data_IF_449283947443
#
_entry.id   IF_449283947443
#
_cell.length_a   1.000
_cell.length_b   1.000
_cell.length_c   1.000
_cell.angle_alpha   90.00
_cell.angle_beta   90.00
_cell.angle_gamma   90.00
#
_symmetry.space_group_name_H-M   'P 1'
#
loop_
_entity.id
_entity.type
_entity.pdbx_description
1 polymer ?
#
# COMPACT_ATOMS: atom_id res chain seq x y z
N UNK A 1 17.16 -15.32 -3.86
CA UNK A 1 17.34 -14.00 -3.31
C UNK A 1 16.65 -12.76 -3.30
N UNK A 2 17.00 -11.86 -2.93
CA UNK A 2 15.60 -10.83 -2.60
C UNK A 2 15.28 -10.19 -3.89
N UNK A 3 14.66 -9.77 -3.98
CA UNK A 3 14.39 -8.64 -5.34
C UNK A 3 15.16 -7.37 -4.62
N UNK A 4 15.67 -6.17 -5.35
CA UNK A 4 16.14 -5.41 -4.96
C UNK A 4 15.42 -3.93 -4.51
N UNK A 5 15.02 -3.37 -3.66
CA UNK A 5 14.38 -2.33 -3.19
C UNK A 5 14.57 -1.36 -3.96
N UNK A 6 13.99 -0.69 -4.73
CA UNK A 6 13.78 0.50 -5.27
C UNK A 6 13.29 1.82 -4.67
N UNK A 7 13.56 2.95 -4.14
CA UNK A 7 13.24 3.79 -3.64
C UNK A 7 13.35 5.27 -3.84
N UNK A 8 12.39 5.86 -4.34
CA UNK A 8 11.98 6.70 -5.42
C UNK A 8 11.63 8.30 -4.33
N UNK A 9 12.17 9.39 -4.08
CA UNK A 9 11.88 10.51 -3.66
C UNK A 9 11.28 11.74 -4.82
N UNK A 10 10.28 12.19 -5.29
CA UNK A 10 9.79 12.82 -5.97
C UNK A 10 9.38 14.27 -5.30
N UNK A 11 9.07 15.71 -6.27
CA UNK A 11 8.34 16.40 -5.46
C UNK A 11 8.94 17.75 -5.77
N UNK A 12 8.42 19.04 -5.53
CA UNK A 12 8.81 20.20 -6.36
C UNK A 12 10.11 20.77 -5.71
N UNK A 13 10.44 21.36 -6.67
CA UNK A 13 12.33 21.77 -5.99
C UNK A 13 11.66 22.31 -4.64
N UNK A 14 13.26 22.34 -4.21
CA UNK A 14 13.76 23.00 -2.84
C UNK A 14 12.49 22.19 -1.37
N UNK A 15 11.99 21.10 -1.92
CA UNK A 15 11.19 20.73 -0.91
C UNK A 15 12.10 19.83 0.24
N UNK A 16 13.38 19.74 0.25
CA UNK A 16 14.44 19.00 1.16
C UNK A 16 14.23 17.46 0.67
N UNK A 17 13.85 16.96 -0.90
CA UNK A 17 14.58 16.03 -1.20
C UNK A 17 15.75 14.84 -1.17
N UNK A 18 16.52 16.16 -1.57
CA UNK A 18 18.19 15.41 -1.19
C UNK A 18 18.71 15.95 0.24
N UNK A 19 17.72 16.73 0.74
CA UNK A 19 18.28 16.58 2.81
C UNK A 19 17.69 14.84 2.75
N UNK A 20 16.28 14.49 2.71
CA UNK A 20 15.65 13.36 3.13
C UNK A 20 16.61 11.96 2.62
N UNK A 21 16.79 12.00 1.31
CA UNK A 21 17.76 11.05 0.82
C UNK A 21 19.17 10.35 1.55
N UNK A 22 19.49 11.93 1.97
CA UNK A 22 21.01 11.83 2.46
C UNK A 22 20.78 11.07 4.03
N UNK A 23 19.50 11.35 4.98
CA UNK A 23 18.98 11.19 5.75
C UNK A 23 18.83 9.60 5.94
N UNK A 24 18.25 9.40 5.33
CA UNK A 24 17.83 7.88 4.85
C UNK A 24 19.00 7.42 4.70
N UNK A 25 19.54 7.45 3.61
CA UNK A 25 20.98 6.60 3.48
C UNK A 25 22.17 6.51 4.99
N UNK A 26 22.09 7.91 5.72
CA UNK A 26 22.71 7.33 6.98
C UNK A 26 22.00 6.82 7.81
N UNK A 27 20.81 6.78 8.40
CA UNK A 27 20.18 6.31 8.92
C UNK A 27 20.02 4.72 8.77
N UNK A 28 20.01 4.68 7.48
CA UNK A 28 20.02 2.70 6.93
C UNK A 28 21.29 1.98 7.19
N UNK A 29 22.09 2.56 7.38
CA UNK A 29 23.75 2.21 7.44
C UNK A 29 23.97 2.20 9.20
N UNK A 30 23.59 2.59 9.63
CA UNK A 30 23.45 2.63 11.06
C UNK A 30 22.12 1.74 11.36
N UNK A 31 20.87 1.21 11.34
CA UNK A 31 20.45 0.43 11.35
C UNK A 31 20.71 -1.25 11.04
N UNK A 32 20.43 -2.27 11.61
CA UNK A 32 20.92 -3.39 11.91
C UNK A 32 20.58 -4.39 10.83
N UNK A 33 19.22 -3.97 10.44
CA UNK A 33 18.53 -4.46 9.28
C UNK A 33 18.86 -4.25 8.04
N UNK A 34 18.55 -2.82 7.85
CA UNK A 34 18.85 -2.07 6.52
C UNK A 34 20.59 -2.20 6.54
N UNK A 35 21.32 -2.31 7.14
CA UNK A 35 22.44 -1.74 6.99
C UNK A 35 22.91 -3.19 5.68
N UNK A 36 22.46 -4.35 5.87
CA UNK A 36 23.17 -5.28 5.10
C UNK A 36 22.25 -5.62 3.50
N UNK A 37 21.41 -4.25 3.22
CA UNK A 37 20.80 -4.08 1.97
C UNK A 37 21.69 -3.09 0.97
N UNK A 38 22.65 -2.20 1.95
CA UNK A 38 23.53 -1.32 0.98
C UNK A 38 22.98 -1.04 -0.11
N UNK A 39 21.89 0.05 0.21
CA UNK A 39 21.38 1.30 -0.71
C UNK A 39 21.94 2.59 -1.22
N UNK A 40 22.47 2.25 -2.40
CA UNK A 40 22.95 2.93 -3.57
C UNK A 40 22.36 4.42 -3.67
N UNK A 41 22.98 5.43 -3.64
CA UNK A 41 22.03 6.95 -4.50
C UNK A 41 22.25 7.29 -6.00
N UNK A 42 21.07 7.21 -6.30
CA UNK A 42 21.01 7.78 -7.64
C UNK A 42 20.83 9.20 -7.24
N UNK A 43 21.88 9.87 -7.83
CA UNK A 43 21.09 11.62 -7.75
C UNK A 43 20.74 12.37 -8.68
N UNK A 44 20.08 13.83 -8.48
CA UNK A 44 19.18 14.01 -9.44
C UNK A 44 19.99 14.53 -10.76
N UNK A 45 19.92 13.85 -12.07
CA UNK A 45 19.75 13.77 -13.21
C UNK A 45 19.94 14.90 -13.84
N UNK A 46 18.76 15.88 -13.58
CA UNK A 46 18.83 17.25 -14.53
C UNK A 46 20.34 18.27 -14.42
N UNK A 47 20.74 18.21 -12.74
CA UNK A 47 21.60 19.25 -12.92
C UNK A 47 22.90 18.36 -13.97
N UNK A 48 23.26 17.37 -14.37
CA UNK A 48 23.82 17.35 -14.83
C UNK A 48 23.44 17.26 -15.83
N UNK A 49 22.17 17.04 -16.69
CA UNK A 49 22.18 16.97 -18.16
C UNK A 49 21.80 18.72 -18.35
N UNK A 50 21.85 19.82 -17.27
CA UNK A 50 22.05 21.03 -17.99
C UNK A 50 23.15 21.12 -18.23
N UNK A 51 24.41 20.89 -17.03
CA UNK A 51 25.57 21.68 -17.70
C UNK A 51 26.28 20.99 -19.01
N UNK A 52 26.15 19.56 -19.18
CA UNK A 52 26.41 19.47 -20.26
C UNK A 52 25.31 20.18 -21.50
N UNK A 53 24.35 20.59 -21.31
CA UNK A 53 23.71 21.27 -22.74
C UNK A 53 23.79 22.26 -22.49
N UNK A 54 24.86 23.48 -21.26
CA UNK A 54 25.34 24.38 -21.07
C UNK A 54 23.89 25.59 -20.96
N UNK A 55 23.04 24.80 -20.37
CA UNK A 55 21.71 25.73 -20.06
C UNK A 55 21.68 25.29 -18.36
N UNK A 56 21.08 27.39 -18.35
CA UNK A 56 20.94 27.28 -16.88
C UNK A 56 19.56 27.64 -16.55
N UNK A 57 19.36 28.32 -15.57
CA UNK A 57 17.73 28.34 -14.66
C UNK A 57 16.76 29.44 -15.40
N UNK A 58 18.07 30.89 -15.82
CA UNK A 58 17.85 31.59 -16.69
C UNK A 58 17.27 31.48 -18.54
N UNK A 59 17.77 30.19 -19.23
CA UNK A 59 17.45 29.68 -20.13
C UNK A 59 15.75 29.21 -20.16
N UNK A 60 15.52 28.28 -19.09
CA UNK A 60 14.67 27.66 -18.58
C UNK A 60 13.40 28.92 -18.75
N UNK A 61 13.39 29.92 -17.42
CA UNK A 61 13.19 31.05 -17.76
C UNK A 61 12.34 31.33 -19.36
N UNK A 62 13.35 31.81 -19.76
CA UNK A 62 13.24 32.21 -20.89
C UNK A 62 12.52 31.62 -21.99
N UNK A 63 12.36 30.15 -22.27
CA UNK A 63 11.66 28.86 -22.89
C UNK A 63 10.42 29.27 -22.40
N UNK A 64 9.72 29.79 -20.92
CA UNK A 64 8.52 29.60 -20.55
C UNK A 64 7.94 31.10 -21.03
N UNK A 65 8.76 32.49 -20.27
CA UNK A 65 8.58 33.34 -21.14
C UNK A 65 7.98 33.76 -22.42
N UNK A 66 8.71 32.87 -23.13
CA UNK A 66 8.68 32.69 -25.11
C UNK A 66 7.06 31.52 -25.41
N UNK A 67 7.12 31.28 -24.17
CA UNK A 67 6.10 30.00 -24.65
C UNK A 67 6.60 28.52 -25.78
N UNK A 68 7.82 28.66 -25.57
CA UNK A 68 8.72 27.96 -26.50
C UNK A 68 8.57 26.08 -25.74
N UNK A 69 7.48 25.81 -26.01
CA UNK A 69 6.79 24.31 -25.49
C UNK A 69 8.04 23.34 -25.88
N UNK A 70 8.71 23.86 -27.16
CA UNK A 70 9.41 22.26 -27.75
C UNK A 70 10.76 22.43 -27.37
N UNK A 71 11.37 23.33 -27.13
CA UNK A 71 13.04 23.22 -26.76
C UNK A 71 12.74 23.14 -24.96
N UNK A 72 11.75 23.68 -24.51
CA UNK A 72 11.73 23.21 -23.44
C UNK A 72 11.48 21.47 -22.86
N UNK A 73 10.90 21.12 -23.78
CA UNK A 73 10.23 19.71 -23.87
C UNK A 73 11.47 18.79 -24.22
N UNK A 74 12.24 19.46 -25.02
CA UNK A 74 13.65 18.65 -25.38
C UNK A 74 14.47 18.25 -24.33
N UNK A 75 14.49 19.46 -23.04
CA UNK A 75 15.37 19.66 -22.02
C UNK A 75 14.94 18.64 -21.34
N UNK A 76 13.48 18.29 -20.85
CA UNK A 76 13.17 17.13 -20.06
C UNK A 76 13.27 16.01 -20.58
N UNK A 77 12.67 15.65 -22.11
CA UNK A 77 13.15 14.39 -22.54
C UNK A 77 14.54 13.87 -22.41
N UNK A 78 15.50 14.58 -22.18
CA UNK A 78 17.10 14.45 -21.84
C UNK A 78 17.25 13.77 -20.64
N UNK A 79 16.27 14.74 -20.16
CA UNK A 79 16.41 14.55 -18.36
C UNK A 79 15.90 12.66 -18.30
N UNK A 80 14.48 12.97 -18.50
CA UNK A 80 14.02 11.69 -18.77
C UNK A 80 14.64 10.34 -19.32
N UNK A 81 15.90 10.84 -20.20
CA UNK A 81 16.10 9.63 -20.95
C UNK A 81 17.67 9.01 -19.79
N UNK A 82 18.30 10.23 -19.51
CA UNK A 82 19.65 10.08 -18.90
C UNK A 82 18.85 9.39 -17.18
N UNK A 83 17.57 9.82 -16.47
CA UNK A 83 17.26 9.10 -15.67
C UNK A 83 17.11 7.63 -15.50
N UNK A 84 16.12 7.17 -16.94
CA UNK A 84 15.90 5.33 -17.14
C UNK A 84 17.24 4.77 -17.69
N UNK A 85 18.32 5.68 -18.01
CA UNK A 85 19.93 5.12 -17.55
C UNK A 85 20.19 4.79 -16.56
N UNK A 86 20.17 5.94 -15.44
CA UNK A 86 20.11 5.25 -14.40
C UNK A 86 19.88 4.86 -13.34
N UNK A 87 18.36 4.50 -13.87
CA UNK A 87 18.11 3.04 -13.33
C UNK A 87 18.06 1.95 -13.98
N UNK A 88 18.13 1.68 -15.15
CA UNK A 88 18.55 0.42 -16.02
C UNK A 88 20.16 -0.05 -14.84
N UNK A 89 21.14 1.01 -15.05
CA UNK A 89 22.42 0.75 -14.52
C UNK A 89 22.33 0.06 -13.32
N UNK A 90 21.40 0.31 -11.91
CA UNK A 90 21.05 0.34 -10.93
C UNK A 90 19.92 -0.78 -10.56
N UNK A 91 19.47 -1.11 -12.12
CA UNK A 91 18.57 -1.91 -11.47
C UNK A 91 18.57 -3.29 -10.56
N UNK A 92 19.86 -3.84 -10.26
CA UNK A 92 20.38 -5.19 -9.58
C UNK A 92 20.66 -4.50 -8.59
N UNK A 93 20.49 -3.31 -8.01
CA UNK A 93 20.84 -3.01 -6.71
C UNK A 93 20.23 -2.13 -5.78
N UNK A 94 20.01 -2.19 -4.14
CA UNK A 94 18.98 -1.37 -3.83
C UNK A 94 19.40 0.02 -3.76
N UNK A 95 18.38 0.94 -3.99
CA UNK A 95 18.53 2.51 -4.16
C UNK A 95 18.15 3.64 -3.63
N UNK A 96 18.36 4.60 -3.38
CA UNK A 96 17.50 5.96 -3.25
C UNK A 96 17.74 6.73 -4.41
N UNK A 97 16.88 7.09 -4.84
CA UNK A 97 16.74 8.08 -6.39
C UNK A 97 16.22 9.58 -5.35
N UNK A 98 17.01 10.34 -6.17
CA UNK A 98 16.59 12.05 -5.70
C UNK A 98 15.86 12.04 -7.30
N UNK A 99 14.67 12.30 -7.59
CA UNK A 99 13.22 12.44 -8.24
C UNK A 99 13.44 10.87 -8.93
N UNK A 100 12.72 11.16 -9.94
CA UNK A 100 12.40 10.29 -10.94
C UNK A 100 12.25 10.86 -12.53
N UNK A 101 12.10 9.85 -13.91
CA UNK A 101 11.60 10.97 -14.66
C UNK A 101 10.06 11.77 -14.97
N UNK A 102 9.16 11.04 -13.94
CA UNK A 102 7.98 11.48 -13.63
C UNK A 102 8.17 13.35 -13.34
N UNK A 103 9.11 13.52 -12.40
CA UNK A 103 9.47 15.04 -11.91
C UNK A 103 9.54 16.01 -13.36
N UNK A 104 10.25 15.63 -14.41
CA UNK A 104 10.40 16.08 -15.56
C UNK A 104 9.44 16.08 -16.23
N UNK A 105 8.09 15.28 -16.81
CA UNK A 105 7.38 15.51 -17.13
C UNK A 105 6.14 16.51 -16.33
N UNK A 106 6.29 16.60 -15.39
CA UNK A 106 5.30 17.28 -14.53
C UNK A 106 5.95 18.91 -14.85
N UNK A 107 6.79 18.96 -14.67
CA UNK A 107 7.48 20.34 -15.17
C UNK A 107 6.69 20.52 -16.82
N UNK A 108 6.79 20.07 -17.49
CA UNK A 108 6.19 20.60 -18.89
C UNK A 108 4.51 20.53 -18.83
N UNK A 109 4.09 19.95 -18.03
CA UNK A 109 2.70 20.05 -17.97
C UNK A 109 2.34 20.94 -16.70
N UNK A 110 3.09 21.49 -15.60
CA UNK A 110 3.08 22.68 -15.27
C UNK A 110 3.34 24.22 -15.10
N UNK A 111 4.27 24.28 -16.48
CA UNK A 111 4.50 25.33 -17.32
C UNK A 111 3.56 25.62 -18.57
N UNK A 112 3.82 24.82 -18.99
CA UNK A 112 2.76 24.88 -20.29
C UNK A 112 1.21 24.52 -20.78
N UNK A 113 0.51 23.69 -19.55
CA UNK A 113 -0.43 23.15 -19.49
C UNK A 113 -1.29 22.90 -20.76
N UNK A 114 -0.29 22.50 -21.36
CA UNK A 114 -0.37 21.44 -22.64
C UNK A 114 -0.50 19.79 -22.49
N UNK A 115 -1.60 19.72 -22.71
CA UNK A 115 -2.06 18.11 -22.33
C UNK A 115 -1.29 17.36 -23.21
N UNK A 116 -1.43 17.65 -25.00
CA UNK A 116 -1.29 17.09 -25.96
C UNK A 116 -0.02 16.77 -26.03
N UNK A 117 1.06 17.42 -25.31
CA UNK A 117 2.90 17.41 -25.13
C UNK A 117 2.92 16.66 -24.38
N UNK A 118 2.65 16.86 -23.10
CA UNK A 118 2.75 15.78 -22.19
C UNK A 118 2.50 14.28 -22.04
N UNK A 119 1.14 14.03 -22.94
CA UNK A 119 0.93 13.12 -23.09
C UNK A 119 1.16 12.63 -24.42
N UNK A 120 2.01 12.87 -25.24
CA UNK A 120 2.90 12.30 -26.05
C UNK A 120 4.25 12.09 -25.56
N UNK A 121 4.50 12.37 -24.49
CA UNK A 121 5.70 12.17 -24.06
C UNK A 121 5.35 10.79 -23.11
N UNK A 122 4.89 10.88 -22.12
CA UNK A 122 3.90 9.99 -21.39
C UNK A 122 3.87 8.84 -22.11
N UNK A 123 3.63 8.72 -23.32
CA UNK A 123 2.79 7.72 -24.39
C UNK A 123 4.26 6.98 -25.39
N UNK A 124 5.10 7.77 -24.91
CA UNK A 124 6.65 7.14 -25.71
C UNK A 124 7.36 5.98 -25.36
N UNK A 125 7.80 4.94 -26.27
CA UNK A 125 8.58 4.12 -25.76
C UNK A 125 9.30 4.01 -24.32
N UNK A 126 10.39 5.71 -24.19
CA UNK A 126 11.11 6.09 -23.60
C UNK A 126 10.16 6.02 -21.71
N UNK A 127 9.29 6.53 -21.91
CA UNK A 127 8.86 6.99 -20.78
C UNK A 127 7.81 5.18 -20.46
N UNK A 128 7.03 4.73 -21.20
CA UNK A 128 6.71 3.27 -20.78
C UNK A 128 7.92 2.77 -20.47
N UNK A 129 8.90 2.96 -20.94
CA UNK A 129 10.33 1.96 -20.06
C UNK A 129 10.04 2.42 -18.49
N UNK A 130 10.37 3.64 -18.35
CA UNK A 130 10.42 4.53 -17.45
C UNK A 130 9.63 3.98 -16.02
N UNK A 131 8.26 3.76 -16.74
CA UNK A 131 6.90 3.43 -15.96
C UNK A 131 7.42 2.08 -15.22
N UNK A 132 7.53 1.02 -16.42
CA UNK A 132 8.12 -0.19 -16.01
C UNK A 132 9.21 -0.87 -14.59
N UNK A 133 10.12 0.34 -14.95
CA UNK A 133 11.17 0.92 -13.75
C UNK A 133 10.64 1.20 -13.06
N UNK A 134 10.16 2.05 -12.60
CA UNK A 134 8.89 2.74 -11.22
C UNK A 134 7.60 1.02 -10.58
N UNK A 135 7.34 0.37 -11.49
CA UNK A 135 6.38 -0.57 -11.11
C UNK A 135 6.65 -1.32 -10.08
N UNK A 136 7.67 -1.66 -9.64
CA UNK A 136 7.93 -2.10 -8.45
C UNK A 136 8.91 -1.30 -6.83
N UNK A 137 9.09 -0.05 -7.35
CA UNK A 137 9.53 0.74 -6.66
C UNK A 137 8.59 1.50 -5.41
N UNK A 138 9.00 2.13 -4.07
CA UNK A 138 8.44 2.64 -3.40
C UNK A 138 8.26 4.20 -4.19
N UNK A 139 7.84 5.06 -4.15
CA UNK A 139 7.50 6.21 -4.62
C UNK A 139 7.05 6.76 -3.41
N UNK A 140 7.68 8.16 -3.20
CA UNK A 140 7.22 9.03 -2.01
C UNK A 140 7.55 10.43 -2.77
N UNK A 141 6.41 10.85 -2.59
CA UNK A 141 5.94 12.32 -2.95
C UNK A 141 6.46 13.78 -1.86
N UNK A 142 7.13 14.15 -2.08
CA UNK A 142 7.52 15.32 -0.08
C UNK A 142 6.34 16.56 -0.59
N UNK A 143 5.25 16.65 -0.10
CA UNK A 143 3.93 18.08 0.06
C UNK A 143 5.13 19.06 0.20
N UNK A 144 4.81 20.45 -0.44
CA UNK A 144 5.10 21.30 -0.16
C UNK A 144 4.57 22.24 1.21
N UNK A 145 5.50 22.97 1.33
CA UNK A 145 5.30 23.48 3.18
C UNK A 145 5.90 25.21 2.69
N UNK A 146 4.91 26.39 3.14
CA UNK A 146 5.25 27.51 3.25
C UNK A 146 6.14 27.70 3.74
N UNK A 147 7.17 27.42 4.90
CA UNK A 147 8.07 27.43 5.88
C UNK A 147 9.65 27.46 5.01
N UNK A 148 9.42 26.64 4.18
CA UNK A 148 10.56 26.29 3.31
C UNK A 148 10.77 26.45 2.08
N UNK A 149 11.23 28.12 2.63
CA UNK A 149 11.78 28.95 0.72
C UNK A 149 12.65 28.23 0.59
N UNK A 150 13.39 28.73 -0.67
CA UNK A 150 14.52 28.18 -1.84
C UNK A 150 15.85 28.72 -1.18
N UNK A 151 17.09 28.05 -1.59
CA UNK A 151 17.88 28.56 -1.79
C UNK A 151 18.14 28.51 -3.28
N UNK A 152 18.35 30.32 -3.83
CA UNK A 152 19.04 30.44 -5.25
C UNK A 152 20.45 29.70 -5.94
N UNK A 153 20.53 28.74 -6.16
CA UNK A 153 21.30 27.78 -6.65
C UNK A 153 21.80 28.15 -8.37
N UNK A 154 20.87 29.40 -8.74
CA UNK A 154 21.32 29.71 -10.51
C UNK A 154 21.12 28.58 -11.38
N UNK A 155 20.80 27.40 -11.32
CA UNK A 155 21.01 26.60 -11.88
C UNK A 155 19.31 25.93 -12.64
N UNK A 156 18.29 26.09 -11.67
CA UNK A 156 16.77 26.12 -11.45
C UNK A 156 15.98 27.09 -11.94
N UNK A 157 14.87 27.21 -12.12
CA UNK A 157 13.91 28.05 -11.79
C UNK A 157 13.35 27.93 -10.16
N UNK A 158 13.29 28.75 -9.61
CA UNK A 158 12.86 29.07 -8.12
C UNK A 158 11.55 29.41 -8.34
N UNK A 159 10.72 27.96 -8.09
CA UNK A 159 9.15 27.87 -7.95
C UNK A 159 8.78 29.03 -6.30
N UNK A 160 7.75 29.91 -6.11
CA UNK A 160 6.90 29.75 -5.05
C UNK A 160 6.09 29.12 -5.10
N UNK A 161 5.54 29.32 -3.68
CA UNK A 161 4.59 28.12 -3.48
C UNK A 161 3.24 28.02 -3.37
N UNK A 162 3.04 28.46 -4.40
CA UNK A 162 1.54 28.20 -5.57
C UNK A 162 1.87 27.33 -6.11
N UNK A 163 3.57 27.66 -7.15
CA UNK A 163 3.58 27.17 -8.60
C UNK A 163 4.03 25.31 -7.89
N UNK A 164 4.77 25.05 -6.39
CA UNK A 164 5.02 23.98 -6.22
C UNK A 164 3.57 23.23 -6.12
N UNK A 165 2.85 23.73 -5.29
CA UNK A 165 2.00 23.27 -5.03
C UNK A 165 1.03 22.42 -6.52
N UNK A 166 1.13 23.25 -7.58
CA UNK A 166 0.49 23.06 -8.83
C UNK A 166 1.58 22.09 -9.36
N UNK A 167 2.30 21.79 -9.44
CA UNK A 167 3.58 21.38 -9.93
C UNK A 167 3.64 19.41 -8.87
N UNK A 168 3.31 19.97 -7.66
CA UNK A 168 2.49 18.60 -7.17
C UNK A 168 1.89 17.84 -7.57
N UNK A 169 0.55 18.52 -7.91
CA UNK A 169 -0.40 18.11 -8.00
C UNK A 169 -0.97 17.52 -9.73
N UNK A 170 0.01 17.87 -10.29
CA UNK A 170 0.85 17.68 -11.36
C UNK A 170 1.34 15.98 -11.61
N UNK A 171 2.39 16.03 -10.69
CA UNK A 171 2.84 14.85 -10.55
C UNK A 171 2.52 13.58 -10.41
N UNK A 172 1.17 14.29 -8.96
CA UNK A 172 0.52 13.09 -8.33
C UNK A 172 -0.50 12.55 -9.56
N UNK A 173 -0.99 13.29 -10.57
CA UNK A 173 -1.64 12.89 -11.84
C UNK A 173 -1.20 11.96 -12.67
N UNK A 174 0.42 12.38 -13.03
CA UNK A 174 0.67 11.15 -13.65
C UNK A 174 1.27 10.00 -13.13
N UNK A 175 1.42 10.30 -11.82
CA UNK A 175 1.52 9.00 -11.37
C UNK A 175 0.58 7.91 -11.24
N UNK A 176 -0.65 8.86 -10.90
CA UNK A 176 -2.16 7.93 -10.93
C UNK A 176 -2.34 7.55 -12.19
N UNK A 177 -2.24 8.25 -13.34
CA UNK A 177 -2.34 7.73 -14.53
C UNK A 177 -1.62 6.22 -14.98
N UNK A 178 -0.28 6.72 -14.83
CA UNK A 178 0.41 5.56 -14.92
C UNK A 178 -0.16 4.04 -14.14
N UNK A 179 -1.16 4.10 -13.08
CA UNK A 179 -1.02 3.01 -12.43
C UNK A 179 -0.13 3.24 -11.21
N UNK A 180 0.80 4.06 -10.90
CA UNK A 180 1.86 3.71 -9.79
C UNK A 180 1.39 4.42 -8.35
N UNK A 181 1.88 3.05 -7.79
CA UNK A 181 0.88 3.90 -5.87
C UNK A 181 2.46 4.71 -5.56
N UNK A 182 1.66 5.62 -5.14
CA UNK A 182 2.73 6.71 -4.40
C UNK A 182 2.01 7.15 -2.90
N UNK A 183 3.50 7.42 -1.96
CA UNK A 183 3.15 7.55 -0.92
C UNK A 183 3.15 9.46 -0.07
N UNK A 184 2.05 10.33 0.36
CA UNK A 184 2.42 11.41 0.24
C UNK A 184 3.20 11.54 1.97
N UNK A 185 4.84 12.24 1.35
CA UNK A 185 5.21 12.81 2.94
C UNK A 185 4.72 14.15 3.23
N UNK A 186 3.70 14.32 4.46
CA UNK A 186 3.69 15.47 4.88
C UNK A 186 4.10 16.25 6.00
N UNK A 187 4.36 15.36 6.99
CA UNK A 187 5.27 15.80 8.14
C UNK A 187 6.55 16.78 7.89
N UNK A 188 6.78 17.78 9.16
CA UNK A 188 7.68 18.64 8.75
C UNK A 188 9.16 18.22 9.07
N UNK A 189 9.13 17.13 10.47
CA UNK A 189 9.90 16.27 11.09
C UNK A 189 10.55 15.16 10.10
N UNK A 190 12.16 15.68 9.46
CA UNK A 190 12.33 14.74 8.58
C UNK A 190 12.68 13.34 9.42
N UNK A 191 12.62 13.37 10.72
CA UNK A 191 13.51 11.96 11.20
C UNK A 191 11.80 10.86 11.43
N UNK A 192 10.83 11.77 11.21
CA UNK A 192 9.45 11.13 11.03
C UNK A 192 9.08 10.70 9.63
N UNK A 193 9.61 11.09 8.42
CA UNK A 193 9.73 11.32 7.13
C UNK A 193 10.31 9.78 7.35
N UNK A 194 12.03 9.86 8.12
CA UNK A 194 12.60 8.64 7.40
C UNK A 194 12.08 7.29 8.10
N UNK A 195 11.47 7.38 9.46
CA UNK A 195 11.27 6.34 9.84
C UNK A 195 9.72 5.69 9.03
N UNK A 196 9.45 6.48 8.79
CA UNK A 196 8.11 6.48 7.75
C UNK A 196 8.34 5.32 6.25
N UNK A 197 9.42 5.89 6.02
CA UNK A 197 10.22 4.82 4.56
C UNK A 197 10.72 3.66 4.93
N UNK A 198 11.83 3.82 6.40
CA UNK A 198 12.11 2.57 7.38
C UNK A 198 10.57 1.57 7.44
N UNK A 199 9.73 1.53 7.82
CA UNK A 199 8.42 0.96 8.26
C UNK A 199 8.43 0.23 7.10
N UNK A 200 7.88 1.16 5.72
CA UNK A 200 7.06 0.90 4.23
C UNK A 200 8.32 -0.60 4.38
N UNK A 201 9.76 0.09 4.04
CA UNK A 201 11.09 -1.12 4.03
C UNK A 201 10.50 -2.49 4.44
N UNK A 202 10.26 -2.33 5.88
CA UNK A 202 9.89 -3.56 7.13
C UNK A 202 8.94 -3.86 6.41
N UNK A 203 8.16 -3.67 5.95
CA UNK A 203 6.52 -4.38 5.09
C UNK A 203 5.51 -3.80 5.90
N UNK A 204 6.22 -3.39 6.61
CA UNK A 204 4.98 -3.00 8.12
C UNK A 204 3.59 -2.22 7.43
N UNK A 205 4.05 -1.56 6.10
CA UNK A 205 3.02 -0.74 5.26
C UNK A 205 2.97 -1.11 3.86
N UNK A 206 1.92 -0.72 3.79
CA UNK A 206 1.20 -0.80 2.10
C UNK A 206 0.25 0.60 1.61
N UNK A 207 -0.04 0.65 0.25
CA UNK A 207 -0.65 1.88 -0.49
C UNK A 207 -1.71 0.92 -0.67
N UNK A 208 -3.27 2.10 -0.10
CA UNK A 208 -4.32 1.70 -1.00
C UNK A 208 -4.72 2.17 -2.50
N UNK A 209 -5.07 1.69 -3.41
CA UNK A 209 -5.04 2.04 -4.18
C UNK A 209 -6.51 3.24 -4.13
N UNK A 210 -6.67 4.49 -4.71
CA UNK A 210 -7.84 4.76 -5.34
C UNK A 210 -9.25 4.38 -6.20
N UNK A 211 -8.49 3.29 -7.26
CA UNK A 211 -9.69 2.31 -7.52
C UNK A 211 -9.86 0.85 -7.29
N UNK A 212 -10.80 0.58 -8.16
CA UNK A 212 -11.61 -0.83 -7.60
C UNK A 212 -10.98 -1.75 -8.59
N UNK A 213 -10.09 -3.23 -8.25
CA UNK A 213 -10.24 -3.59 -7.22
C UNK A 213 -8.95 -2.65 -6.52
N UNK A 214 -8.85 -2.96 -5.24
CA UNK A 214 -7.58 -2.31 -4.79
C UNK A 214 -6.66 -3.37 -4.35
N UNK A 215 -5.35 -3.30 -4.76
CA UNK A 215 -4.04 -4.35 -5.26
C UNK A 215 -3.19 -3.67 -3.91
N UNK A 216 -3.11 -4.44 -2.74
CA UNK A 216 -2.32 -4.71 -1.92
C UNK A 216 -1.24 -5.68 -2.47
N UNK A 217 -0.36 -5.08 -3.14
CA UNK A 217 0.78 -5.57 -3.55
C UNK A 217 1.95 -5.61 -2.52
N UNK A 218 1.40 -6.98 -1.72
CA UNK A 218 2.79 -7.23 -0.42
C UNK A 218 4.06 -7.42 -1.34
N UNK A 219 5.02 -6.80 -0.69
CA UNK A 219 6.86 -6.90 -1.44
C UNK A 219 6.68 -8.48 -0.80
N UNK A 220 7.48 -9.50 -1.68
CA UNK A 220 7.19 -10.91 -0.86
C UNK A 220 8.54 -10.98 0.51
N UNK A 221 8.93 -10.16 0.62
CA UNK A 221 9.96 -10.01 1.72
C UNK A 221 9.00 -10.32 3.88
N UNK A 222 7.87 -10.08 3.21
CA UNK A 222 7.10 -10.67 3.94
C UNK A 222 6.52 -11.96 5.09
N UNK A 223 7.93 -12.28 5.22
CA UNK A 223 8.28 -13.71 5.51
C UNK A 223 7.47 -14.24 6.61
N UNK A 224 6.87 -15.33 6.71
CA UNK A 224 6.46 -15.53 7.82
C UNK A 224 7.00 -16.61 8.83
N UNK A 225 8.68 -16.07 8.93
CA UNK A 225 9.82 -16.28 9.60
C UNK A 225 10.26 -15.59 10.53
N UNK A 226 9.53 -15.54 11.65
CA UNK A 226 10.62 -14.79 12.81
C UNK A 226 9.94 -15.36 14.11
N UNK A 227 8.95 -16.35 14.60
CA UNK A 227 8.76 -17.02 16.10
C UNK A 227 8.92 -18.67 15.81
N UNK A 228 9.62 -18.99 15.11
CA UNK A 228 9.91 -20.29 14.86
C UNK A 228 11.41 -20.24 14.86
N UNK A 229 12.25 -20.06 15.97
CA UNK A 229 13.40 -21.04 16.03
C UNK A 229 14.00 -20.23 16.91
N UNK A 230 13.54 -20.81 18.68
CA UNK A 230 14.41 -21.47 19.54
C UNK A 230 13.29 -22.08 20.30
N UNK A 231 13.47 -23.03 19.87
CA UNK A 231 13.52 -24.48 21.10
C UNK A 231 13.33 -25.67 20.22
N UNK A 232 14.37 -26.68 19.64
CA UNK A 232 13.97 -27.61 19.69
C UNK A 232 13.91 -28.57 21.48
N UNK A 233 12.79 -29.37 21.39
CA UNK A 233 12.59 -30.92 21.76
C UNK A 233 11.03 -30.69 21.59
N UNK A 234 10.77 -32.10 20.84
CA UNK A 234 9.60 -33.17 20.15
C UNK A 234 8.68 -33.19 21.79
N UNK A 235 7.68 -32.40 21.38
CA UNK A 235 6.57 -33.65 22.19
C UNK A 235 5.47 -33.12 20.93
N UNK A 236 4.65 -33.86 20.56
CA UNK A 236 3.30 -33.49 20.09
C UNK A 236 1.86 -32.68 21.37
N UNK A 237 1.88 -31.52 21.81
CA UNK A 237 1.21 -31.22 22.68
C UNK A 237 0.09 -30.08 21.79
N UNK A 238 -1.36 -30.33 22.31
CA UNK A 238 -1.79 -29.21 21.67
C UNK A 238 -2.18 -27.99 22.08
N UNK A 239 -1.14 -27.09 21.02
CA UNK A 239 -1.39 -25.75 20.60
C UNK A 239 -0.43 -25.18 19.85
N UNK A 240 -0.86 -25.78 18.84
CA UNK A 240 -0.61 -25.14 17.52
C UNK A 240 -1.20 -23.60 17.26
N UNK A 241 -0.39 -22.79 17.77
CA UNK A 241 -1.27 -21.31 17.85
C UNK A 241 -0.91 -20.75 16.72
N UNK A 242 -2.33 -20.46 16.05
CA UNK A 242 -2.78 -20.46 14.43
C UNK A 242 -2.74 -18.43 14.83
N UNK A 243 -1.89 -18.13 13.76
CA UNK A 243 -1.92 -17.01 13.35
C UNK A 243 -2.65 -16.40 12.31
N UNK A 244 -3.53 -15.44 12.47
CA UNK A 244 -4.06 -14.82 11.02
C UNK A 244 -3.59 -13.69 10.87
N UNK A 245 -3.57 -13.43 9.55
CA UNK A 245 -2.97 -12.07 8.89
C UNK A 245 -4.36 -10.76 9.51
N UNK A 246 -3.43 -9.83 9.79
CA UNK A 246 -4.16 -8.78 9.94
C UNK A 246 -4.19 -7.38 9.56
N UNK A 247 -4.96 -6.69 9.15
CA UNK A 247 -5.04 -5.45 8.62
C UNK A 247 -5.39 -4.52 8.99
N UNK A 248 -4.39 -3.57 9.23
CA UNK A 248 -5.35 -2.26 9.81
C UNK A 248 -5.02 -0.95 9.34
N UNK A 249 -6.02 -0.70 8.40
CA UNK A 249 -6.09 0.70 7.55
C UNK A 249 -6.42 1.79 8.43
N UNK A 250 -5.61 2.67 8.84
CA UNK A 250 -5.13 3.60 9.22
C UNK A 250 -5.80 5.00 8.56
N UNK A 251 -5.60 5.45 7.27
CA UNK A 251 -5.83 6.31 6.51
C UNK A 251 -5.66 5.39 5.21
N UNK A 252 -6.52 6.40 4.56
CA UNK A 252 -6.30 5.94 2.34
C UNK A 252 -4.64 5.66 2.09
N UNK A 253 -4.01 5.95 2.46
CA UNK A 253 -2.30 5.69 2.10
C UNK A 253 -2.04 5.09 3.35
N UNK A 254 -2.20 4.65 4.70
CA UNK A 254 -1.38 3.96 4.90
C UNK A 254 -2.19 2.86 5.50
N UNK A 255 -1.44 1.55 5.16
CA UNK A 255 -2.08 0.18 5.89
C UNK A 255 -0.82 -0.62 6.65
N UNK A 256 -1.35 -0.61 7.93
CA UNK A 256 -0.29 -1.58 8.01
C UNK A 256 -1.08 -3.75 8.41
N UNK A 257 -0.13 -3.87 8.00
CA UNK A 257 -0.12 -5.36 8.30
C UNK A 257 0.94 -6.26 8.92
N UNK A 258 -0.04 -7.08 9.84
CA UNK A 258 1.08 -7.91 11.07
C UNK A 258 0.24 -9.22 10.81
N UNK A 259 1.07 -10.12 11.60
CA UNK A 259 -0.09 -10.94 12.14
C UNK A 259 -0.30 -11.66 13.66
N UNK A 260 -1.37 -11.47 13.96
CA UNK A 260 -2.15 -11.39 14.91
C UNK A 260 -2.51 -13.20 15.28
N UNK A 261 -2.07 -13.25 16.94
CA UNK A 261 -2.45 -14.60 17.30
C UNK A 261 -4.38 -14.42 16.94
N UNK A 262 -4.95 -15.67 16.69
CA UNK A 262 -5.88 -16.14 16.32
C UNK A 262 -7.10 -16.16 17.72
N UNK A 263 -7.83 -15.66 18.27
CA UNK A 263 -9.23 -16.57 18.91
C UNK A 263 -9.92 -17.76 18.03
N UNK A 264 -9.46 -18.60 18.13
CA UNK A 264 -10.60 -19.84 17.30
C UNK A 264 -12.09 -19.78 16.95
N UNK A 265 -12.53 -19.44 15.76
CA UNK A 265 -13.70 -19.59 15.73
C UNK A 265 -14.36 -21.10 14.97
N UNK A 266 -15.77 -20.93 14.93
CA UNK A 266 -16.36 -22.08 13.91
C UNK A 266 -16.16 -22.18 12.87
N UNK A 267 -16.09 -21.20 11.88
CA UNK A 267 -16.25 -20.98 10.46
C UNK A 267 -14.10 -21.12 10.15
N UNK A 268 -13.49 -20.28 10.36
CA UNK A 268 -12.40 -20.76 10.53
C UNK A 268 -11.51 -22.08 11.26
N UNK A 269 -11.94 -22.59 11.95
CA UNK A 269 -11.82 -24.27 12.49
C UNK A 269 -12.22 -25.04 10.97
N UNK A 270 -13.08 -24.82 10.83
CA UNK A 270 -13.99 -25.64 9.68
C UNK A 270 -13.45 -25.58 8.32
N UNK A 271 -12.82 -24.17 7.59
CA UNK A 271 -12.48 -23.97 6.28
C UNK A 271 -10.54 -23.51 6.81
N UNK A 272 -10.20 -23.51 7.71
CA UNK A 272 -9.25 -22.86 7.51
C UNK A 272 -8.34 -23.22 8.64
N UNK A 273 -8.30 -24.60 9.42
CA UNK A 273 -7.84 -24.99 10.48
C UNK A 273 -6.48 -24.23 10.98
N UNK A 274 -5.37 -24.46 10.14
CA UNK A 274 -4.24 -23.79 10.28
C UNK A 274 -4.00 -22.57 10.05
N UNK A 275 -4.84 -21.86 9.34
CA UNK A 275 -4.95 -20.72 9.07
C UNK A 275 -3.60 -20.59 8.22
N UNK A 276 -2.85 -21.33 7.77
CA UNK A 276 -1.77 -21.39 6.64
C UNK A 276 -2.05 -21.12 5.72
N UNK A 277 -3.09 -21.24 5.31
CA UNK A 277 -4.21 -21.25 3.65
C UNK A 277 -3.84 -20.21 3.54
N UNK A 278 -3.97 -18.61 4.50
CA UNK A 278 -4.56 -17.66 4.24
C UNK A 278 -5.96 -17.39 3.53
N UNK A 279 -6.65 -18.40 4.18
CA UNK A 279 -8.12 -18.23 3.64
C UNK A 279 -9.00 -16.98 4.27
N UNK A 280 -8.65 -16.85 5.42
CA UNK A 280 -9.45 -15.82 6.11
C UNK A 280 -8.14 -14.55 6.56
N UNK A 281 -8.65 -13.11 6.24
CA UNK A 281 -7.55 -11.89 6.83
C UNK A 281 -8.59 -11.47 7.45
N UNK A 282 -8.17 -10.45 8.47
CA UNK A 282 -8.71 -9.60 9.45
C UNK A 282 -8.77 -8.13 9.09
N UNK A 283 -9.44 -7.72 8.92
CA UNK A 283 -9.35 -5.89 8.36
C UNK A 283 -9.55 -5.43 9.76
N UNK A 284 -9.34 -4.16 10.07
CA UNK A 284 -9.58 -3.36 11.20
C UNK A 284 -9.85 -1.70 10.42
N UNK A 285 -10.46 -1.03 10.60
CA UNK A 285 -10.66 0.35 10.14
C UNK A 285 -10.52 1.15 11.41
N UNK A 286 -9.73 2.15 11.10
CA UNK A 286 -9.33 3.62 11.99
C UNK A 286 -10.76 4.47 12.24
N UNK A 287 -10.42 4.73 12.96
CA UNK A 287 -12.11 5.73 13.33
C UNK A 287 -12.42 7.00 12.42
N UNK A 288 -10.97 7.59 12.03
CA UNK A 288 -11.15 8.68 11.15
C UNK A 288 -11.40 8.50 9.38
N UNK A 289 -11.94 7.05 9.30
CA UNK A 289 -11.88 6.83 7.94
C UNK A 289 -13.45 7.02 7.69
N UNK A 290 -14.13 7.67 6.48
CA UNK A 290 -15.21 7.96 6.24
C UNK A 290 -15.88 6.84 5.90
N UNK A 291 -16.68 6.56 5.81
CA UNK A 291 -18.40 5.71 5.78
C UNK A 291 -17.86 5.11 4.44
N UNK A 292 -18.04 6.11 3.43
CA UNK A 292 -18.13 5.97 2.08
C UNK A 292 -16.87 5.02 1.35
N UNK A 293 -15.55 4.90 2.05
CA UNK A 293 -14.19 4.88 1.60
C UNK A 293 -14.87 2.91 2.88
N UNK A 294 -15.23 3.04 3.85
CA UNK A 294 -15.09 1.54 4.43
C UNK A 294 -16.01 0.82 3.77
N UNK A 295 -17.41 1.07 3.00
CA UNK A 295 -18.59 0.50 2.27
C UNK A 295 -17.69 0.17 1.15
N UNK A 296 -16.46 0.86 0.03
CA UNK A 296 -16.25 0.12 -1.09
C UNK A 296 -15.07 -0.96 -0.32
N UNK A 297 -14.56 -0.85 0.58
CA UNK A 297 -13.81 -1.93 1.22
C UNK A 297 -14.58 -3.12 1.08
N UNK A 298 -15.51 -2.65 2.21
CA UNK A 298 -16.65 -4.59 2.24
C UNK A 298 -17.75 -4.46 0.94
N UNK A 299 -17.93 -3.85 0.06
CA UNK A 299 -18.54 -4.02 -1.08
C UNK A 299 -17.57 -5.09 -2.17
N UNK A 300 -16.63 -4.20 -2.08
CA UNK A 300 -15.87 -5.03 -3.11
C UNK A 300 -14.48 -5.77 -2.67
N UNK A 301 -13.59 -6.78 -3.84
CA UNK A 301 -13.01 -7.22 -3.35
C UNK A 301 -11.54 -6.54 -3.23
N UNK A 302 -10.79 -7.00 -2.04
CA UNK A 302 -9.31 -6.53 -1.91
C UNK A 302 -8.09 -7.47 -2.13
N UNK A 303 -7.43 -7.02 -3.22
CA UNK A 303 -6.49 -8.23 -3.63
C UNK A 303 -5.72 -7.99 -3.12
N UNK A 304 -4.76 -8.91 -2.22
CA UNK A 304 -3.64 -9.26 -1.44
C UNK A 304 -2.80 -10.26 -2.21
N UNK A 305 -1.82 -10.00 -2.84
CA UNK A 305 -0.56 -11.14 -3.61
C UNK A 305 -1.00 -11.76 -4.46
N UNK A 306 -2.08 -11.08 -5.28
CA UNK A 306 -2.93 -10.99 -6.43
C UNK A 306 -4.67 -12.40 -6.40
N UNK A 307 -4.22 -12.58 -4.82
CA UNK A 307 -5.78 -13.55 -4.08
C UNK A 307 -6.92 -12.19 -3.91
N UNK A 308 -7.84 -12.68 -4.36
CA UNK A 308 -9.19 -12.02 -4.00
C UNK A 308 -10.08 -12.50 -2.88
N UNK A 309 -9.84 -10.85 -1.74
CA UNK A 309 -10.21 -11.57 -0.41
C UNK A 309 -11.89 -10.47 -0.37
N UNK A 310 -12.88 -11.09 -0.35
CA UNK A 310 -13.98 -11.01 0.13
C UNK A 310 -14.94 -10.73 1.35
N UNK A 311 -15.69 -9.67 1.62
CA UNK A 311 -16.31 -9.43 2.95
C UNK A 311 -17.06 -10.62 2.98
N UNK A 312 -17.10 -11.34 4.51
CA UNK A 312 -17.65 -12.86 4.97
C UNK A 312 -18.60 -12.22 6.27
N UNK A 313 -18.05 -11.60 6.94
CA UNK A 313 -18.60 -11.09 8.15
C UNK A 313 -17.91 -10.91 9.29
N UNK A 314 -18.45 -10.55 10.27
CA UNK A 314 -17.94 -10.12 11.75
C UNK A 314 -18.57 -10.73 13.12
N UNK A 315 -17.67 -11.12 13.92
CA UNK A 315 -18.03 -11.13 15.45
C UNK A 315 -18.70 -9.49 16.09
N UNK A 316 -19.74 -10.19 16.93
CA UNK A 316 -20.29 -8.56 17.92
C UNK A 316 -18.92 -7.92 18.61
N UNK A 317 -18.09 -8.67 18.82
CA UNK A 317 -16.44 -7.83 19.57
C UNK A 317 -16.01 -7.01 18.11
N UNK A 318 -15.74 -7.50 17.42
CA UNK A 318 -15.03 -6.86 15.81
C UNK A 318 -16.24 -6.01 15.40
N UNK A 319 -17.38 -6.14 15.47
CA UNK A 319 -18.22 -5.03 15.38
C UNK A 319 -17.82 -3.48 16.46
N UNK A 320 -18.00 -4.01 17.10
CA UNK A 320 -17.47 -2.66 18.32
C UNK A 320 -15.96 -2.04 18.02
N UNK A 321 -15.05 -3.05 17.63
CA UNK A 321 -13.93 -2.62 17.14
C UNK A 321 -13.46 -2.31 15.77
N UNK A 322 -14.77 -1.78 15.12
CA UNK A 322 -14.52 -1.59 13.46
C UNK A 322 -13.91 -2.81 13.01
N UNK A 323 -14.01 -3.73 13.15
CA UNK A 323 -13.47 -4.83 12.72
C UNK A 323 -14.07 -6.13 11.77
N UNK A 324 -13.48 -6.42 10.93
CA UNK A 324 -14.32 -7.86 9.81
C UNK A 324 -13.14 -8.76 9.56
N UNK A 325 -13.78 -10.15 9.30
CA UNK A 325 -13.24 -10.91 8.14
C UNK A 325 -13.37 -10.98 6.84
N UNK A 326 -12.33 -10.84 6.18
CA UNK A 326 -12.56 -11.17 4.79
C UNK A 326 -12.11 -12.76 4.39
N UNK A 327 -12.45 -13.56 2.74
CA UNK A 327 -12.12 -14.70 2.90
C UNK A 327 -11.74 -14.62 1.47
N UNK A 328 -10.83 -15.43 1.11
CA UNK A 328 -9.81 -15.75 -0.28
C UNK A 328 -10.58 -16.78 -1.20
N UNK A 329 -11.67 -16.22 -1.79
CA UNK A 329 -12.85 -17.24 -2.76
C UNK A 329 -13.49 -15.92 -3.78
N UNK A 330 -14.17 -17.07 -4.38
CA UNK A 330 -15.41 -15.75 -4.65
C UNK A 330 -16.62 -15.03 -4.20
N UNK A 331 -17.20 -14.21 -4.33
CA UNK A 331 -18.62 -13.64 -3.30
C UNK A 331 -19.69 -15.34 -2.93
N UNK A 332 -20.13 -15.99 -4.39
CA UNK A 332 -20.54 -17.40 -4.28
C UNK A 332 -20.05 -18.36 -3.11
N UNK A 333 -18.81 -18.47 -3.46
CA UNK A 333 -18.38 -19.39 -2.08
C UNK A 333 -18.13 -18.43 -0.99
N UNK A 334 -18.06 -17.32 -0.87
CA UNK A 334 -18.76 -16.88 0.75
C UNK A 334 -19.72 -17.22 1.41
N UNK A 335 -21.02 -16.73 0.12
CA UNK A 335 -22.37 -17.06 0.22
C UNK A 335 -22.83 -18.43 0.67
N UNK A 336 -21.90 -19.50 -0.23
CA UNK A 336 -22.42 -20.84 0.04
C UNK A 336 -21.33 -21.57 1.76
N UNK A 337 -20.46 -20.90 2.13
CA UNK A 337 -20.03 -21.01 3.12
C UNK A 337 -21.24 -20.63 4.28
N UNK A 338 -21.50 -19.68 4.22
CA UNK A 338 -22.44 -19.00 5.50
C UNK A 338 -23.94 -19.70 5.37
N UNK A 339 -24.45 -20.06 3.87
CA UNK A 339 -25.51 -20.73 3.83
C UNK A 339 -25.47 -22.44 4.62
N UNK A 340 -24.01 -22.60 4.32
CA UNK A 340 -23.56 -24.19 4.54
C UNK A 340 -23.32 -24.19 6.44
N UNK A 341 -24.09 -23.07 7.03
CA UNK A 341 -23.95 -23.19 8.91
C UNK A 341 -25.04 -22.35 9.17
N UNK A 342 -26.30 -22.64 8.43
CA UNK A 342 -27.06 -22.16 8.88
C UNK A 342 -28.35 -21.25 7.32
N UNK A 343 -29.61 -21.58 8.18
CA UNK A 343 -30.74 -21.42 6.87
C UNK A 343 -31.26 -19.50 7.44
N UNK A 344 -30.63 -19.13 6.74
CA UNK A 344 -30.39 -17.25 7.06
C UNK A 344 -31.92 -16.78 6.76
N UNK A 345 -31.97 -16.92 5.80
CA UNK A 345 -33.57 -16.67 4.71
C UNK A 345 -34.18 -16.29 5.74
N UNK A 346 -34.70 -16.68 6.27
CA UNK A 346 -36.20 -16.98 6.97
C UNK A 346 -35.90 -15.50 8.27
N UNK A 347 -34.90 -14.51 8.68
CA UNK A 347 -34.38 -13.97 9.01
C UNK A 347 -34.49 -12.43 8.23
N UNK A 348 -35.67 -11.94 7.96
CA UNK A 348 -36.03 -10.70 6.61
C UNK A 348 -35.29 -9.41 7.01
N UNK A 349 -35.52 -9.35 8.64
CA UNK A 349 -33.90 -7.99 8.79
C UNK A 349 -32.90 -7.95 8.61
N UNK A 350 -32.32 -7.26 7.81
CA UNK A 350 -30.92 -7.08 7.44
C UNK A 350 -30.08 -7.06 8.74
N UNK A 351 -30.57 -6.18 10.01
CA UNK A 351 -29.40 -6.00 11.50
C UNK A 351 -29.73 -7.65 12.27
N UNK A 352 -30.39 -7.93 12.54
CA UNK A 352 -30.53 -9.58 12.89
C UNK A 352 -30.53 -10.72 12.37
N UNK A 353 -30.47 -10.37 10.89
CA UNK A 353 -29.85 -11.50 10.20
C UNK A 353 -28.29 -11.30 10.14
N UNK A 354 -27.83 -10.20 10.03
CA UNK A 354 -25.99 -10.08 10.16
C UNK A 354 -25.57 -10.59 11.86
N UNK A 355 -26.38 -9.98 12.70
CA UNK A 355 -25.98 -10.19 13.98
C UNK A 355 -26.10 -11.90 14.08
N UNK A 356 -27.16 -13.01 13.83
CA UNK A 356 -26.92 -14.43 13.85
C UNK A 356 -26.38 -14.57 12.79
N UNK A 357 -25.59 -14.18 11.74
CA UNK A 357 -24.51 -15.22 10.73
C UNK A 357 -23.23 -14.51 11.99
N UNK A 358 -22.99 -13.22 12.17
CA UNK A 358 -21.71 -12.77 13.35
C UNK A 358 -21.28 -13.53 14.09
N UNK A 359 -22.23 -14.55 14.87
CA UNK A 359 -22.22 -15.68 16.20
C UNK A 359 -21.58 -16.49 15.21
N UNK A 360 -21.34 -17.18 14.20
CA UNK A 360 -20.69 -17.76 13.45
C UNK A 360 -18.77 -17.63 13.55
N UNK A 361 -18.52 -16.16 14.04
CA UNK A 361 -17.57 -15.59 14.41
C UNK A 361 -17.41 -15.58 15.62
N UNK A 362 -18.14 -15.51 16.29
CA UNK A 362 -17.57 -15.75 17.65
C UNK A 362 -16.81 -16.90 18.34
N UNK A 363 -15.03 -16.21 18.82
CA UNK A 363 -14.42 -16.71 19.64
C UNK A 363 -15.35 -18.29 20.53
N UNK A 364 -14.43 -19.43 19.84
CA UNK A 364 -14.82 -21.06 21.02
C UNK A 364 -13.72 -21.50 21.56
N UNK A 365 -12.88 -22.30 22.49
CA UNK A 365 -11.94 -22.04 22.73
C UNK A 365 -12.59 -23.83 22.68
N UNK A 366 -12.08 -24.93 21.74
CA UNK A 366 -12.81 -26.24 22.25
C UNK A 366 -11.92 -26.61 23.72
N UNK A 367 -13.00 -26.80 24.55
CA UNK A 367 -12.54 -27.70 25.81
C UNK A 367 -12.40 -29.58 25.98
N UNK A 368 -13.14 -29.78 25.40
CA UNK A 368 -13.42 -31.35 25.56
C UNK A 368 -13.82 -32.04 24.01
N UNK A 369 -12.98 -33.02 23.97
CA UNK A 369 -13.57 -33.61 22.57
C UNK A 369 -14.59 -34.57 22.87
N UNK A 370 -15.21 -34.64 22.40
CA UNK A 370 -16.85 -35.78 22.35
C UNK A 370 -17.03 -36.86 20.94
N UNK A 371 -16.53 -37.80 21.33
CA UNK A 371 -17.03 -38.91 20.54
C UNK A 371 -18.27 -39.22 20.05
N UNK A 372 -18.50 -39.51 18.58
CA UNK A 372 -19.46 -39.21 18.10
C UNK A 372 -21.24 -40.35 18.94
N UNK A 373 -20.51 -41.08 19.44
CA UNK A 373 -21.45 -41.97 20.32
C UNK A 373 -21.61 -41.75 21.34
N UNK A 374 -20.94 -40.76 21.79
CA UNK A 374 -21.79 -39.84 23.14
C UNK A 374 -22.69 -38.77 22.71
N UNK A 375 -23.03 -38.69 21.53
CA UNK A 375 -24.04 -37.31 20.65
C UNK A 375 -25.45 -38.04 20.43
N UNK A 376 -26.23 -37.49 21.07
CA UNK A 376 -27.79 -37.73 20.39
C UNK A 376 -28.28 -36.42 19.66
N UNK A 377 -28.80 -37.20 18.26
CA UNK A 377 -29.51 -35.61 17.49
C UNK A 377 -31.24 -35.81 18.12
N UNK A 378 -31.78 -34.79 18.66
CA UNK A 378 -33.06 -34.71 18.98
C UNK A 378 -33.80 -33.58 17.94
N UNK A 379 -35.07 -34.05 17.72
CA UNK A 379 -35.69 -32.76 16.87
C UNK A 379 -35.83 -31.69 17.12
N UNK A 380 -35.69 -30.47 16.37
CA UNK A 380 -36.17 -29.25 17.42
C UNK A 380 -37.27 -29.14 17.85
N UNK A 381 -37.37 -27.90 18.91
CA UNK A 381 -38.56 -27.67 19.83
C UNK A 381 -39.11 -26.92 19.43
N UNK A 382 -40.45 -27.06 18.73
CA UNK A 382 -41.29 -26.47 17.98
C UNK A 382 -42.45 -26.40 18.90
N UNK A 383 -43.23 -24.31 19.14
CA UNK A 383 -44.45 -24.19 19.56
C UNK A 383 -44.76 -23.06 18.73
N UNK A 384 -46.29 -23.15 18.81
CA UNK A 384 -47.09 -22.36 18.00
C UNK A 384 -46.52 -21.37 16.71
N UNK A 385 -45.63 -22.40 15.78
CA UNK A 385 -44.90 -21.82 14.75
C UNK A 385 -43.07 -21.34 14.77
N UNK A 386 -43.08 -21.45 16.41
CA UNK A 386 -41.49 -20.53 16.45
C UNK A 386 -40.54 -21.83 17.00
N UNK A 387 -39.37 -21.97 16.45
CA UNK A 387 -38.19 -23.05 17.08
C UNK A 387 -37.43 -22.06 18.30
N UNK A 388 -37.65 -22.87 19.54
CA UNK A 388 -36.55 -22.84 20.66
C UNK A 388 -35.56 -23.37 21.08
N UNK A 389 -34.99 -24.16 19.99
CA UNK A 389 -33.86 -24.60 19.73
C UNK A 389 -33.16 -23.78 19.18
N UNK A 390 -32.26 -23.56 19.80
CA UNK A 390 -30.98 -22.92 19.24
C UNK A 390 -29.70 -23.72 18.73
N UNK A 391 -30.50 -23.96 17.71
CA UNK A 391 -29.63 -24.76 16.50
C UNK A 391 -28.30 -25.33 17.26
#
# INVERSE_FOLDING_TARGET
LMSPIHIIISGASSVGKSTLVNECLRKFRQNKRLKNLHFKRIQEVARTVLNQLKITGTHLENYIKQNNIEKFSDVQEKIICEQTLCFDKEKHHNYLSDRSGFDALAYIDCYFKNEQKSNSIFQSELFQLLINQCQNGLIYIIHPQEDLQAQNDNMRIVPNYQEQIIYTESLKHWYTKANLPYFVLTDLDITKRVEFIEKHIDGLFHWLSPEIPIPLCLPFHLNKKQHHEQNNIAVRSHSDQSYIRFIEILDKQNIKISYKKYDTNRLVEKYDPSCLNNKFVSILFDEKLDNTFIEKILVNQILINGEQYHFIGYSNSQLRGRSCYLYAGSIEQTEQIINDNGDFNKIKNLSKRAARIGLLFSSCTPTIHIEQDHVIQIDDIERNGYTFTDG
#
